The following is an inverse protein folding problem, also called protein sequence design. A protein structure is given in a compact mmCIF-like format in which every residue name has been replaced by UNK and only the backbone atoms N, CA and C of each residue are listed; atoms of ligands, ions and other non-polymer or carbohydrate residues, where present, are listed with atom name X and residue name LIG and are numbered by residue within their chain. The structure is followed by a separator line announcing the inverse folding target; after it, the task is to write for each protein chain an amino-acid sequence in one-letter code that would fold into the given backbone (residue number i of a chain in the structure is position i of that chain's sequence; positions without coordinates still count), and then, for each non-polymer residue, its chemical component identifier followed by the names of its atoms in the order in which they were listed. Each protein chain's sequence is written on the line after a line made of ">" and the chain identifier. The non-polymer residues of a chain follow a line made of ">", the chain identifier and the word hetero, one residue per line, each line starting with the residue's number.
data_IF_879567487225
#
_entry.id   IF_879567487225
#
_cell.length_a   1.000
_cell.length_b   1.000
_cell.length_c   1.000
_cell.angle_alpha   90.00
_cell.angle_beta   90.00
_cell.angle_gamma   90.00
#
_symmetry.space_group_name_H-M   'P 1'
#
loop_
_entity.id
_entity.type
_entity.pdbx_description
1 polymer ?
2 non-polymer ?
3 non-polymer ?
4 non-polymer ?
5 water ?
#
# COMPACT_ATOMS: atom_id res chain seq x y z
N UNK A 3 -17.20 -12.69 -10.73
CA UNK A 3 -16.28 -13.22 -11.72
C UNK A 3 -14.83 -13.43 -11.28
N UNK A 4 -14.20 -14.40 -11.93
CA UNK A 4 -12.82 -14.82 -11.66
C UNK A 4 -11.78 -13.75 -12.06
N UNK A 5 -10.90 -13.38 -11.13
CA UNK A 5 -9.74 -12.52 -11.44
C UNK A 5 -8.90 -13.12 -12.57
N UNK A 6 -8.35 -12.29 -13.47
CA UNK A 6 -7.39 -12.76 -14.46
C UNK A 6 -6.15 -13.38 -13.79
N UNK A 7 -5.36 -14.13 -14.52
CA UNK A 7 -4.19 -14.74 -13.96
C UNK A 7 -3.24 -13.69 -13.32
N UNK A 8 -3.00 -12.57 -14.03
CA UNK A 8 -2.17 -11.48 -13.45
C UNK A 8 -2.78 -10.89 -12.17
N UNK A 9 -4.08 -10.67 -12.14
CA UNK A 9 -4.74 -10.20 -10.92
C UNK A 9 -4.71 -11.25 -9.77
N UNK A 10 -4.72 -12.57 -10.06
CA UNK A 10 -4.50 -13.60 -9.01
C UNK A 10 -3.13 -13.41 -8.38
N UNK A 11 -2.11 -13.17 -9.20
CA UNK A 11 -0.76 -12.92 -8.65
C UNK A 11 -0.76 -11.65 -7.74
N UNK A 12 -1.41 -10.58 -8.23
CA UNK A 12 -1.55 -9.38 -7.40
C UNK A 12 -2.25 -9.63 -6.07
N UNK A 13 -3.35 -10.42 -6.10
CA UNK A 13 -4.05 -10.77 -4.84
C UNK A 13 -3.15 -11.56 -3.88
N UNK A 14 -2.31 -12.43 -4.45
CA UNK A 14 -1.36 -13.16 -3.62
C UNK A 14 -0.36 -12.25 -2.91
N UNK A 15 0.21 -11.31 -3.69
CA UNK A 15 1.10 -10.27 -3.13
C UNK A 15 0.40 -9.50 -1.99
N UNK A 16 -0.84 -9.06 -2.22
CA UNK A 16 -1.58 -8.32 -1.20
C UNK A 16 -1.77 -9.12 0.09
N UNK A 17 -2.16 -10.40 -0.04
CA UNK A 17 -2.26 -11.27 1.14
C UNK A 17 -0.92 -11.36 1.87
N UNK A 18 0.18 -11.52 1.12
CA UNK A 18 1.51 -11.52 1.76
C UNK A 18 1.83 -10.20 2.51
N UNK A 19 1.55 -9.05 1.91
CA UNK A 19 1.80 -7.77 2.58
C UNK A 19 1.02 -7.63 3.89
N UNK A 20 -0.17 -8.24 3.98
CA UNK A 20 -1.02 -8.21 5.18
C UNK A 20 -0.69 -9.33 6.19
N UNK A 21 0.25 -10.22 5.91
CA UNK A 21 0.46 -11.45 6.69
C UNK A 21 1.41 -11.21 7.87
N UNK A 22 1.37 -12.14 8.86
CA UNK A 22 2.17 -11.95 10.07
C UNK A 22 3.64 -11.82 9.83
N UNK A 23 4.17 -12.47 8.80
CA UNK A 23 5.61 -12.42 8.65
C UNK A 23 6.17 -11.02 8.32
N UNK A 24 5.34 -10.08 7.83
CA UNK A 24 5.82 -8.73 7.54
C UNK A 24 5.23 -7.68 8.49
N UNK A 25 4.51 -8.10 9.54
CA UNK A 25 3.75 -7.17 10.37
C UNK A 25 4.62 -6.10 11.08
N UNK A 26 5.87 -6.45 11.41
CA UNK A 26 6.72 -5.55 12.16
C UNK A 26 6.97 -4.22 11.41
N UNK A 27 6.98 -4.24 10.06
CA UNK A 27 7.12 -3.03 9.24
C UNK A 27 5.85 -2.67 8.45
N UNK A 28 4.91 -3.61 8.26
CA UNK A 28 3.70 -3.30 7.47
C UNK A 28 2.60 -2.57 8.24
N UNK A 29 2.57 -2.70 9.58
CA UNK A 29 1.36 -2.31 10.33
C UNK A 29 0.96 -0.82 10.13
N UNK A 30 1.88 0.14 9.95
CA UNK A 30 1.39 1.52 9.74
C UNK A 30 0.53 1.70 8.48
N UNK A 31 0.66 0.76 7.53
CA UNK A 31 -0.01 0.83 6.21
C UNK A 31 -1.33 0.06 6.17
N UNK A 32 -1.76 -0.51 7.30
CA UNK A 32 -2.97 -1.35 7.30
C UNK A 32 -4.30 -0.62 7.08
N UNK A 33 -4.41 0.62 7.57
CA UNK A 33 -5.70 1.34 7.57
C UNK A 33 -5.45 2.79 7.11
N UNK A 34 -6.52 3.51 6.69
CA UNK A 34 -6.32 4.91 6.30
C UNK A 34 -5.68 5.74 7.41
N UNK A 35 -4.81 6.68 7.06
CA UNK A 35 -4.34 7.67 8.05
C UNK A 35 -5.52 8.45 8.64
N UNK A 36 -5.60 8.49 9.98
CA UNK A 36 -6.60 9.30 10.70
C UNK A 36 -5.88 10.57 11.20
N UNK A 37 -5.96 11.62 10.38
CA UNK A 37 -5.09 12.78 10.61
C UNK A 37 -5.35 13.48 11.95
N UNK A 38 -6.62 13.65 12.28
CA UNK A 38 -7.01 14.23 13.55
C UNK A 38 -6.54 13.39 14.74
N UNK A 39 -6.73 12.07 14.66
CA UNK A 39 -6.30 11.20 15.78
C UNK A 39 -4.80 11.30 16.03
N UNK A 40 -4.01 11.40 14.95
CA UNK A 40 -2.55 11.46 15.07
C UNK A 40 -2.01 12.88 15.32
N UNK A 41 -2.88 13.88 15.23
CA UNK A 41 -2.45 15.28 15.39
C UNK A 41 -1.74 15.91 14.19
N UNK A 42 -1.86 15.27 13.01
CA UNK A 42 -1.22 15.76 11.77
C UNK A 42 -2.20 16.59 10.93
N UNK A 43 -2.46 17.82 11.42
CA UNK A 43 -3.55 18.65 10.89
C UNK A 43 -3.29 19.25 9.51
N UNK A 44 -2.06 19.09 9.01
CA UNK A 44 -1.68 19.48 7.64
C UNK A 44 -1.73 18.29 6.62
N UNK A 45 -2.08 17.08 7.08
CA UNK A 45 -1.91 15.87 6.22
C UNK A 45 -2.68 15.97 4.92
N UNK A 46 -3.95 16.38 4.99
CA UNK A 46 -4.80 16.46 3.80
C UNK A 46 -4.56 17.70 2.92
N UNK A 47 -3.79 18.66 3.41
CA UNK A 47 -3.31 19.76 2.58
C UNK A 47 -2.10 19.30 1.72
N UNK A 48 -1.30 18.36 2.26
CA UNK A 48 -0.07 17.86 1.58
C UNK A 48 -0.34 16.62 0.69
N UNK A 49 -1.21 15.73 1.16
CA UNK A 49 -1.51 14.42 0.53
C UNK A 49 -2.90 14.53 -0.08
N UNK A 50 -2.98 14.74 -1.40
CA UNK A 50 -4.27 14.93 -2.07
C UNK A 50 -4.98 13.59 -2.41
N UNK A 51 -4.25 12.46 -2.45
CA UNK A 51 -4.81 11.13 -2.79
C UNK A 51 -4.36 10.05 -1.79
N UNK A 52 -4.99 10.01 -0.60
CA UNK A 52 -4.63 9.00 0.42
C UNK A 52 -4.79 7.56 -0.11
N UNK A 53 -3.94 6.64 0.38
CA UNK A 53 -4.09 5.22 0.01
C UNK A 53 -3.53 4.38 1.16
N UNK A 54 -4.04 3.14 1.31
CA UNK A 54 -3.62 2.20 2.36
C UNK A 54 -4.01 0.77 1.95
N UNK A 55 -3.49 -0.24 2.66
CA UNK A 55 -3.73 -1.63 2.23
C UNK A 55 -5.18 -2.08 2.38
N UNK A 56 -5.91 -1.58 3.39
CA UNK A 56 -7.34 -1.99 3.52
C UNK A 56 -8.16 -1.48 2.32
N UNK A 57 -7.81 -0.30 1.81
CA UNK A 57 -8.50 0.26 0.64
C UNK A 57 -8.18 -0.56 -0.61
N UNK A 58 -6.90 -0.90 -0.80
CA UNK A 58 -6.50 -1.81 -1.92
C UNK A 58 -7.28 -3.15 -1.83
N UNK A 59 -7.38 -3.70 -0.61
CA UNK A 59 -8.09 -4.98 -0.43
C UNK A 59 -9.58 -4.87 -0.80
N UNK A 60 -10.23 -3.79 -0.36
CA UNK A 60 -11.65 -3.60 -0.74
C UNK A 60 -11.84 -3.45 -2.25
N UNK A 61 -10.94 -2.68 -2.89
CA UNK A 61 -10.98 -2.53 -4.34
C UNK A 61 -10.78 -3.88 -5.07
N UNK A 62 -9.85 -4.73 -4.61
CA UNK A 62 -9.66 -6.06 -5.22
C UNK A 62 -10.94 -6.92 -5.03
N UNK A 63 -11.52 -6.93 -3.82
CA UNK A 63 -12.74 -7.73 -3.56
C UNK A 63 -13.90 -7.27 -4.45
N UNK A 64 -13.98 -5.96 -4.70
CA UNK A 64 -15.06 -5.39 -5.47
C UNK A 64 -14.79 -5.43 -6.97
N UNK A 65 -13.64 -5.98 -7.40
CA UNK A 65 -13.27 -6.07 -8.84
C UNK A 65 -13.13 -4.68 -9.48
N UNK A 66 -12.68 -3.70 -8.69
CA UNK A 66 -12.44 -2.33 -9.16
C UNK A 66 -11.21 -2.34 -10.09
N UNK A 67 -10.12 -3.06 -9.76
CA UNK A 67 -8.90 -3.08 -10.61
C UNK A 67 -9.15 -3.85 -11.88
N UNK A 68 -8.90 -3.25 -13.02
CA UNK A 68 -9.10 -4.04 -14.25
C UNK A 68 -7.83 -4.70 -14.75
N UNK A 69 -6.67 -4.30 -14.24
CA UNK A 69 -5.42 -4.94 -14.61
C UNK A 69 -4.34 -4.79 -13.51
N UNK A 70 -3.24 -5.51 -13.66
CA UNK A 70 -2.15 -5.45 -12.66
C UNK A 70 -1.53 -4.06 -12.53
N UNK A 71 -1.42 -3.33 -13.65
CA UNK A 71 -0.84 -2.01 -13.63
C UNK A 71 -1.63 -1.07 -12.71
N UNK A 72 -2.96 -1.14 -12.76
CA UNK A 72 -3.79 -0.29 -11.93
C UNK A 72 -3.58 -0.60 -10.44
N UNK A 73 -3.51 -1.89 -10.08
CA UNK A 73 -3.20 -2.32 -8.71
C UNK A 73 -1.82 -1.78 -8.24
N UNK A 74 -0.79 -1.96 -9.08
CA UNK A 74 0.56 -1.52 -8.69
C UNK A 74 0.63 0.01 -8.49
N UNK A 75 -0.08 0.77 -9.32
CA UNK A 75 -0.09 2.22 -9.16
C UNK A 75 -0.64 2.63 -7.78
N UNK A 76 -1.69 1.95 -7.28
CA UNK A 76 -2.21 2.24 -5.94
C UNK A 76 -1.22 1.86 -4.83
N UNK A 77 -0.59 0.67 -4.90
CA UNK A 77 0.37 0.31 -3.85
C UNK A 77 1.54 1.33 -3.81
N UNK A 78 2.03 1.70 -4.99
CA UNK A 78 3.14 2.68 -5.09
C UNK A 78 2.70 4.08 -4.61
N UNK A 79 1.45 4.48 -4.88
CA UNK A 79 0.90 5.75 -4.37
C UNK A 79 0.95 5.79 -2.83
N UNK A 80 0.54 4.67 -2.20
CA UNK A 80 0.63 4.57 -0.73
C UNK A 80 2.06 4.81 -0.21
N UNK A 81 3.09 4.20 -0.83
CA UNK A 81 4.47 4.46 -0.40
C UNK A 81 4.88 5.91 -0.68
N UNK A 82 4.54 6.42 -1.87
CA UNK A 82 4.91 7.80 -2.21
C UNK A 82 4.32 8.82 -1.23
N UNK A 83 3.09 8.62 -0.76
CA UNK A 83 2.50 9.55 0.23
C UNK A 83 3.36 9.57 1.50
N UNK A 84 3.84 8.41 1.93
CA UNK A 84 4.72 8.33 3.10
C UNK A 84 6.05 9.09 2.88
N UNK A 85 6.67 8.90 1.70
CA UNK A 85 7.93 9.60 1.34
C UNK A 85 7.70 11.13 1.19
N UNK A 86 6.50 11.56 0.79
CA UNK A 86 6.21 12.97 0.60
C UNK A 86 5.99 13.68 1.94
N UNK A 87 5.23 13.08 2.85
CA UNK A 87 4.85 13.76 4.11
C UNK A 87 5.98 13.77 5.14
N UNK A 88 6.76 12.71 5.26
CA UNK A 88 7.73 12.54 6.36
C UNK A 88 9.15 12.90 5.94
N UNK A 89 10.00 13.36 6.89
CA UNK A 89 11.43 13.48 6.53
C UNK A 89 12.10 12.14 6.25
N UNK A 90 13.16 12.13 5.43
CA UNK A 90 13.72 10.87 4.91
C UNK A 90 14.36 10.00 5.98
N UNK A 91 14.69 10.57 7.13
CA UNK A 91 15.27 9.81 8.24
C UNK A 91 14.27 9.26 9.26
N UNK A 92 12.96 9.45 9.03
CA UNK A 92 11.90 9.02 9.95
C UNK A 92 11.80 7.49 10.04
N UNK A 93 11.49 6.97 11.23
CA UNK A 93 11.29 5.54 11.41
C UNK A 93 10.25 4.96 10.43
N UNK A 94 9.15 5.68 10.17
CA UNK A 94 8.11 5.08 9.31
C UNK A 94 8.58 5.01 7.83
N UNK A 95 9.50 5.90 7.43
CA UNK A 95 10.07 5.84 6.07
C UNK A 95 10.94 4.59 5.91
N UNK A 96 11.72 4.25 6.95
CA UNK A 96 12.48 2.99 6.89
C UNK A 96 11.55 1.75 6.74
N UNK A 97 10.41 1.77 7.45
CA UNK A 97 9.43 0.70 7.34
C UNK A 97 8.83 0.61 5.91
N UNK A 98 8.46 1.77 5.35
CA UNK A 98 7.97 1.85 3.95
C UNK A 98 8.98 1.26 2.97
N UNK A 99 10.26 1.60 3.10
CA UNK A 99 11.24 1.11 2.14
C UNK A 99 11.36 -0.41 2.21
N UNK A 100 11.32 -0.98 3.43
CA UNK A 100 11.35 -2.45 3.59
C UNK A 100 10.12 -3.15 2.99
N UNK A 101 8.92 -2.61 3.24
CA UNK A 101 7.71 -3.21 2.65
C UNK A 101 7.71 -3.04 1.12
N UNK A 102 8.21 -1.91 0.64
CA UNK A 102 8.27 -1.72 -0.82
C UNK A 102 9.27 -2.69 -1.48
N UNK A 103 10.36 -3.05 -0.80
CA UNK A 103 11.27 -4.10 -1.32
C UNK A 103 10.52 -5.42 -1.46
N UNK A 104 9.76 -5.84 -0.43
CA UNK A 104 8.94 -7.06 -0.54
C UNK A 104 8.01 -6.97 -1.76
N UNK A 105 7.27 -5.86 -1.87
CA UNK A 105 6.34 -5.69 -2.97
C UNK A 105 7.01 -5.73 -4.37
N UNK A 106 8.05 -4.93 -4.59
CA UNK A 106 8.61 -4.80 -5.94
C UNK A 106 9.27 -6.15 -6.38
N UNK A 107 9.96 -6.87 -5.47
CA UNK A 107 10.58 -8.14 -5.90
C UNK A 107 9.55 -9.18 -6.27
N UNK A 108 8.43 -9.25 -5.55
CA UNK A 108 7.39 -10.23 -5.95
C UNK A 108 6.56 -9.79 -7.15
N UNK A 109 6.26 -8.50 -7.26
CA UNK A 109 5.58 -7.96 -8.44
C UNK A 109 6.36 -8.29 -9.74
N UNK A 110 7.70 -8.21 -9.66
CA UNK A 110 8.59 -8.51 -10.79
C UNK A 110 8.47 -9.96 -11.26
N UNK A 111 7.96 -10.90 -10.42
CA UNK A 111 7.73 -12.31 -10.79
C UNK A 111 6.36 -12.54 -11.43
N UNK A 112 5.68 -11.48 -11.85
CA UNK A 112 4.40 -11.59 -12.58
C UNK A 112 4.40 -12.61 -13.72
N UNK A 113 3.40 -13.51 -13.77
CA UNK A 113 3.27 -14.42 -14.93
C UNK A 113 3.00 -13.66 -16.21
X LIG B 1 2.87 11.88 14.67
X LIG B 1 3.19 10.39 14.50
X LIG B 1 2.12 9.58 15.17
X LIG B 1 4.54 10.04 15.12
X LIG B 1 3.16 10.01 13.09
X LIG B 1 4.08 10.53 12.14
X LIG B 1 5.00 11.29 12.45
X LIG B 1 3.82 10.07 10.69
X LIG B 1 2.97 11.09 9.93
X LIG B 1 1.51 10.85 10.23
X LIG B 1 0.65 10.34 9.13
X LIG B 1 3.22 8.68 10.71
X LIG B 1 4.11 7.77 11.42
X LIG B 1 2.92 8.09 9.36
X LIG B 1 3.28 8.52 8.04
X LIG B 1 2.76 7.59 7.17
X LIG B 1 2.19 6.69 7.77
X LIG B 1 1.50 5.57 7.00
X LIG B 1 2.20 6.86 9.15
X LIG B 1 1.63 6.24 10.28
X LIG B 1 0.28 5.80 10.15
X LIG B 1 -0.43 5.20 11.21
X LIG B 1 0.24 5.05 12.43
X LIG B 1 -0.39 4.47 13.57
X LIG B 1 -1.75 4.00 13.42
X LIG B 1 1.54 5.50 12.59
X LIG B 1 2.20 6.11 11.53
X LIG B 1 3.62 6.50 11.90
X LIG B 1 4.66 5.69 12.63
X LIG B 1 5.74 6.40 13.41
X LIG B 1 6.67 5.68 14.04
X LIG B 1 6.58 4.20 13.92
X LIG B 1 7.81 3.25 14.70
X LIG B 1 5.64 3.54 13.18
X LIG B 1 4.60 4.35 12.48
X LIG B 1 3.23 12.20 15.53
X LIG B 1 1.90 12.01 14.67
X LIG B 1 3.26 12.39 13.95
X LIG B 1 2.21 9.67 16.15
X LIG B 1 2.22 8.64 14.93
X LIG B 1 1.25 9.90 14.89
X LIG B 1 4.47 10.08 16.11
X LIG B 1 5.22 10.69 14.82
X LIG B 1 4.81 9.15 14.85
X LIG B 1 3.12 10.99 8.97
X LIG B 1 3.22 12.01 10.21
X LIG B 1 1.14 11.02 11.12
X LIG B 1 1.03 10.18 8.27
X LIG B 1 -0.30 10.17 9.29
X LIG B 1 2.38 8.73 11.21
X LIG B 1 0.76 5.23 7.52
X LIG B 1 2.15 4.84 6.82
X LIG B 1 1.16 5.92 6.14
X LIG B 1 -0.17 5.91 9.29
X LIG B 1 -1.24 4.69 11.03
X LIG B 1 -2.22 4.09 14.27
X LIG B 1 -1.74 3.05 13.16
X LIG B 1 -2.21 4.53 12.72
X LIG B 1 1.95 5.49 13.47
X LIG B 1 5.74 7.38 13.47
X LIG B 1 7.38 6.11 14.57
X LIG B 1 5.63 2.57 13.13
X LIG B 1 3.91 3.93 11.98
X LIG C 1 3.21 2.73 -11.55
X LIG D 1 12.90 -2.50 -4.76
X LIG D 1 13.48 -1.30 -4.06
X LIG D 1 13.95 -1.76 -2.81
X LIG D 1 12.41 -0.24 -3.87
X LIG D 1 12.95 0.94 -3.31
X LIG D 1 12.02 1.95 -2.98
X LIG D 1 12.79 3.07 -2.32
X LIG D 1 13.43 2.49 -1.07
X LIG D 1 11.95 4.12 -1.93
X LIG D 1 13.61 -2.96 -5.26
X LIG D 1 12.21 -2.22 -5.38
X LIG D 1 12.53 -3.11 -4.10
X LIG D 1 14.22 -0.93 -4.58
X LIG D 1 14.35 -1.09 -2.37
X LIG D 1 11.72 -0.59 -3.27
X LIG D 1 12.01 -0.03 -4.73
X LIG D 1 11.59 2.28 -3.79
X LIG D 1 11.35 1.60 -2.37
X LIG D 1 13.48 3.40 -2.92
X LIG D 1 12.75 2.34 -0.39
X LIG D 1 14.10 3.11 -0.73
X LIG D 1 13.87 1.64 -1.29
X LIG D 1 11.47 4.39 -2.63
#
# INVERSE_FOLDING_TARGET
>A
SMGKLSEQLKHCNGILKELLSKKHAAYAWPFYKPVDASALGVHDYHDIIKHPMDLSTVKRKMENRDYRDAQEFAADVRLMFSNCYKYNPPDHDVVAMARKLQDVFEFRYAKMPD
>B hetero
1 9HN CBG CBF CBH CBI OBD CBA OBE CBD CAZ CBB CBC CAF NAE CAG NAH NAI CAJ CAU NAA CAB CAQ CAR CAS OAV CAW CAT CAC CAD CAK CAL CAM CAN CLA CAO CAP HBI HBG HBH HBJ HBK HBL HBN HBO HBM HA0 HA1 HBB HBC HBD HAF HAV HAW HAU HAQ HAR HAX HAY HAZ HAT HAL HAM HAO HAP
>C hetero
1 CL CL
>D hetero
1 DQW CAD CAB OAA CAC OAE CAF CAG CAI OAH HAG HAE HAF HAB HAA HAC HAD HAI HAH HAJ HAL HAM HAK HAN
#
